data_IF_740018096792
#
_entry.id   IF_740018096792
#
_cell.length_a   1.000
_cell.length_b   1.000
_cell.length_c   1.000
_cell.angle_alpha   90.00
_cell.angle_beta   90.00
_cell.angle_gamma   90.00
#
_symmetry.space_group_name_H-M   'P 1'
#
loop_
_entity.id
_entity.type
_entity.pdbx_description
1 polymer ?
#
# COMPACT_ATOMS: atom_id res chain seq x y z
N UNK A 1 24.09 26.12 -57.01
CA UNK A 1 23.14 26.75 -55.56
C UNK A 1 22.11 25.25 -55.88
N UNK A 2 22.30 24.50 -54.90
CA UNK A 2 21.30 23.13 -54.46
C UNK A 2 21.07 23.26 -53.39
N UNK A 3 20.10 23.68 -52.67
CA UNK A 3 19.46 23.27 -51.04
C UNK A 3 19.22 22.25 -50.64
N UNK A 4 19.81 21.43 -50.23
CA UNK A 4 19.94 20.13 -49.47
C UNK A 4 19.10 20.19 -48.31
N UNK A 5 17.66 20.26 -48.59
CA UNK A 5 16.70 20.20 -46.89
C UNK A 5 16.94 18.69 -46.69
N UNK A 6 17.95 18.96 -44.99
CA UNK A 6 17.43 17.49 -44.08
C UNK A 6 16.35 17.26 -43.94
N UNK A 7 15.85 15.94 -44.07
CA UNK A 7 14.21 15.29 -43.65
C UNK A 7 14.47 15.70 -41.96
N UNK A 8 13.45 16.59 -41.26
CA UNK A 8 12.61 16.66 -39.91
C UNK A 8 12.30 15.62 -39.32
N UNK A 9 12.67 14.16 -40.03
CA UNK A 9 12.27 13.21 -39.12
C UNK A 9 13.35 12.35 -38.33
N UNK A 10 14.02 13.29 -37.29
CA UNK A 10 14.51 12.23 -36.43
C UNK A 10 14.35 12.73 -35.00
N UNK A 11 12.91 13.01 -34.53
CA UNK A 11 12.92 13.90 -33.63
C UNK A 11 10.98 13.41 -32.83
N UNK A 12 10.75 12.14 -33.41
CA UNK A 12 9.45 11.82 -32.51
C UNK A 12 9.49 10.05 -32.57
N UNK A 13 9.94 9.19 -31.69
CA UNK A 13 9.55 8.09 -30.45
C UNK A 13 9.93 8.25 -29.31
N UNK A 14 9.38 8.73 -28.49
CA UNK A 14 9.52 8.30 -27.28
C UNK A 14 8.14 9.46 -26.60
N UNK A 15 7.27 9.07 -26.48
CA UNK A 15 5.95 9.40 -25.70
C UNK A 15 5.03 8.39 -25.75
N UNK A 16 5.13 6.07 -25.44
CA UNK A 16 4.69 6.14 -24.70
C UNK A 16 4.55 4.81 -24.05
N UNK A 17 5.47 5.47 -22.85
CA UNK A 17 5.19 4.21 -21.67
C UNK A 17 4.75 4.70 -20.24
N UNK A 18 3.21 5.36 -20.24
CA UNK A 18 3.29 5.55 -18.72
C UNK A 18 1.80 5.29 -18.43
N UNK A 19 1.42 4.15 -19.18
CA UNK A 19 0.03 3.32 -19.10
C UNK A 19 -0.83 2.52 -18.39
N UNK A 20 0.10 2.04 -17.24
CA UNK A 20 0.52 0.95 -16.69
C UNK A 20 0.88 1.14 -15.18
N UNK A 21 0.07 2.20 -14.40
CA UNK A 21 -0.41 2.15 -12.83
C UNK A 21 -2.08 2.13 -12.70
N UNK A 22 -2.96 1.41 -13.00
CA UNK A 22 -4.20 1.31 -12.67
C UNK A 22 -4.07 -0.11 -11.90
N UNK A 23 -3.75 0.35 -10.43
CA UNK A 23 -3.77 -0.65 -9.08
C UNK A 23 -4.50 -0.73 -9.12
N UNK A 24 -5.10 -2.10 -9.44
CA UNK A 24 -6.46 -2.77 -8.78
C UNK A 24 -5.86 -3.47 -7.88
N UNK A 25 -5.94 -2.37 -6.45
CA UNK A 25 -5.97 -1.88 -5.11
C UNK A 25 -7.07 -2.89 -4.35
N UNK A 26 -7.46 -3.72 -3.30
CA UNK A 26 -8.36 -4.03 -2.87
C UNK A 26 -9.46 -2.84 -2.50
N UNK A 27 -10.82 -3.09 -2.23
CA UNK A 27 -11.92 -2.23 -2.43
C UNK A 27 -11.72 -1.87 -1.00
N UNK A 28 -12.58 -0.88 -0.03
CA UNK A 28 -12.51 -0.57 1.30
C UNK A 28 -13.02 -1.51 1.83
N UNK A 29 -14.08 -1.93 1.74
CA UNK A 29 -14.37 -3.74 2.03
C UNK A 29 -13.68 -4.85 2.09
N UNK A 30 -12.79 -4.75 1.52
CA UNK A 30 -11.47 -5.92 1.50
C UNK A 30 -10.29 -6.00 2.39
N UNK A 31 -10.03 -4.32 2.62
CA UNK A 31 -8.51 -3.79 3.17
C UNK A 31 -8.97 -4.15 4.38
N UNK A 32 -7.63 -3.99 5.05
CA UNK A 32 -7.27 -4.20 6.62
C UNK A 32 -5.99 -3.46 7.03
N UNK A 33 -6.24 -2.50 8.27
CA UNK A 33 -5.48 -1.67 9.32
C UNK A 33 -5.14 -2.44 10.31
N UNK A 34 -3.68 -2.60 10.54
CA UNK A 34 -3.06 -2.84 11.21
C UNK A 34 -2.80 -2.04 12.53
N UNK A 35 -3.52 -1.64 13.66
CA UNK A 35 -2.91 -0.55 14.88
C UNK A 35 -2.26 -0.96 15.89
N UNK A 36 -1.55 -0.38 16.77
CA UNK A 36 -1.21 -0.46 17.83
C UNK A 36 -1.87 0.96 18.66
N UNK A 37 -1.36 0.16 20.19
CA UNK A 37 -1.16 2.02 21.21
C UNK A 37 -0.10 1.90 21.75
N UNK A 38 -0.44 3.25 22.25
CA UNK A 38 0.59 3.52 22.88
C UNK A 38 1.25 3.25 24.50
N UNK A 39 2.42 2.84 24.87
CA UNK A 39 2.68 2.37 26.16
C UNK A 39 2.19 3.45 27.55
N UNK A 40 2.05 4.62 27.03
CA UNK A 40 1.69 5.70 27.63
C UNK A 40 0.12 5.92 27.66
N UNK A 41 -0.50 5.44 26.38
CA UNK A 41 -2.23 5.18 26.57
C UNK A 41 -2.73 4.43 25.62
N UNK A 42 -2.94 3.67 26.68
CA UNK A 42 -4.12 2.59 25.83
C UNK A 42 -4.79 2.56 25.16
N UNK A 43 -5.68 3.95 25.11
CA UNK A 43 -7.01 4.22 23.96
C UNK A 43 -6.27 4.92 22.67
N UNK A 44 -4.78 5.29 22.62
CA UNK A 44 -4.41 5.61 21.20
C UNK A 44 -4.40 4.62 19.95
N UNK A 45 -4.99 5.13 19.25
CA UNK A 45 -4.99 4.16 17.54
C UNK A 45 -3.85 5.02 16.65
N UNK A 46 -2.51 4.00 16.61
CA UNK A 46 -1.65 4.25 16.01
C UNK A 46 -1.62 3.31 14.36
N UNK A 47 -1.65 4.24 13.39
CA UNK A 47 -1.52 3.36 12.33
C UNK A 47 -0.19 2.52 12.05
N UNK A 48 0.04 1.38 11.62
CA UNK A 48 1.07 0.79 11.41
C UNK A 48 1.21 0.11 10.27
N UNK A 49 0.45 -0.68 9.86
CA UNK A 49 0.41 -1.23 8.24
C UNK A 49 -0.76 -1.03 7.49
N UNK A 50 -1.47 -0.83 6.37
CA UNK A 50 -2.29 -1.23 5.53
C UNK A 50 -2.26 -2.56 4.97
N UNK A 51 -3.07 -3.29 4.65
CA UNK A 51 -3.44 -4.66 3.55
C UNK A 51 -4.51 -4.56 2.56
N UNK A 52 -4.16 -4.54 1.60
CA UNK A 52 -5.08 -3.62 0.38
C UNK A 52 -4.91 -4.58 -0.94
N UNK A 53 -4.20 -5.87 -0.81
CA UNK A 53 -3.42 -6.67 -1.60
C UNK A 53 -4.48 -6.91 -3.01
N UNK A 54 -4.65 -7.20 -4.23
CA UNK A 54 -6.13 -8.04 -5.15
C UNK A 54 -6.45 -9.06 -4.81
N UNK A 55 -5.48 -9.71 -3.85
CA UNK A 55 -5.96 -11.25 -3.58
C UNK A 55 -7.28 -11.19 -2.54
N UNK A 56 -8.07 -10.20 -2.13
CA UNK A 56 -9.27 -9.80 -1.83
C UNK A 56 -9.28 -10.06 0.05
N UNK A 57 -10.21 -10.13 0.70
CA UNK A 57 -10.39 -9.76 1.86
C UNK A 57 -9.95 -11.06 3.16
N UNK A 58 -10.30 -12.50 3.01
CA UNK A 58 -9.45 -13.61 3.51
C UNK A 58 -8.04 -13.26 3.30
N UNK A 59 -7.01 -13.17 1.88
CA UNK A 59 -5.80 -12.85 2.11
C UNK A 59 -5.29 -11.52 2.74
N UNK A 60 -6.17 -10.33 2.95
CA UNK A 60 -5.59 -9.21 3.59
C UNK A 60 -5.73 -9.52 4.97
N UNK A 61 -7.13 -10.13 5.18
CA UNK A 61 -7.03 -10.75 7.02
C UNK A 61 -5.75 -11.44 7.62
N UNK A 62 -5.72 -12.34 6.82
CA UNK A 62 -4.51 -13.30 7.38
C UNK A 62 -3.27 -12.84 7.44
N UNK A 63 -2.72 -11.98 6.49
CA UNK A 63 -1.41 -11.64 6.41
C UNK A 63 -1.63 -10.37 7.65
N UNK A 64 -2.93 -9.49 7.83
CA UNK A 64 -3.06 -8.62 8.90
C UNK A 64 -2.84 -9.20 9.83
N UNK A 65 -3.75 -10.70 10.62
CA UNK A 65 -3.17 -11.13 11.41
C UNK A 65 -2.18 -12.22 11.58
N UNK A 66 -1.42 -12.17 10.87
CA UNK A 66 -0.58 -12.57 10.70
C UNK A 66 0.56 -11.61 11.39
N UNK A 67 0.43 -10.55 10.71
CA UNK A 67 1.73 -9.35 11.59
C UNK A 67 1.38 -9.09 12.43
N UNK A 68 0.10 -8.89 12.87
CA UNK A 68 -0.58 -8.89 14.52
C UNK A 68 0.56 -9.77 15.09
N UNK A 69 0.25 -10.71 15.09
CA UNK A 69 0.78 -12.28 16.38
C UNK A 69 1.90 -11.78 15.96
N UNK A 70 2.90 -11.78 15.09
CA UNK A 70 4.46 -11.71 14.55
C UNK A 70 5.23 -10.48 15.78
N UNK A 71 4.23 -9.19 15.93
CA UNK A 71 4.71 -7.92 16.35
C UNK A 71 4.31 -7.95 17.72
N UNK A 72 3.16 -8.66 18.23
CA UNK A 72 2.54 -9.21 19.25
C UNK A 72 4.10 -9.94 20.43
N UNK A 73 4.63 -11.17 19.48
CA UNK A 73 5.12 -12.02 19.76
C UNK A 73 6.70 -11.28 20.37
N UNK A 74 7.37 -10.02 20.16
CA UNK A 74 8.50 -9.63 19.77
C UNK A 74 8.41 -9.66 22.25
N UNK A 75 10.26 -9.91 22.07
CA UNK A 75 10.17 -9.36 23.21
C UNK A 75 10.69 -8.21 24.01
N UNK A 76 9.64 -8.18 24.95
CA UNK A 76 9.67 -6.77 25.69
C UNK A 76 8.91 -5.51 24.85
N UNK A 77 7.70 -6.50 23.91
CA UNK A 77 6.40 -5.48 23.75
C UNK A 77 5.42 -5.16 24.68
N UNK A 78 4.58 -4.35 25.02
CA UNK A 78 3.99 -3.33 25.77
C UNK A 78 2.73 -3.28 25.44
N UNK A 79 2.45 -2.72 23.76
CA UNK A 79 1.60 -2.40 23.35
C UNK A 79 0.97 -3.62 22.92
N UNK A 80 -0.08 -3.09 22.55
CA UNK A 80 -1.25 -4.20 22.03
C UNK A 80 -1.68 -3.73 20.24
N UNK A 81 -1.54 -4.67 19.80
CA UNK A 81 -2.09 -4.59 18.10
C UNK A 81 -3.10 -5.10 17.68
N UNK A 82 -3.68 -4.59 16.77
CA UNK A 82 -4.83 -5.49 16.32
C UNK A 82 -5.64 -5.15 14.58
N UNK A 83 -5.85 -5.84 13.74
CA UNK A 83 -6.08 -5.85 12.55
C UNK A 83 -7.54 -4.99 13.02
N UNK A 84 -8.07 -4.21 11.71
CA UNK A 84 -9.75 -3.89 11.81
C UNK A 84 -9.86 -3.59 10.18
N UNK A 85 -11.26 -3.71 10.00
CA UNK A 85 -11.74 -3.90 8.53
C UNK A 85 -12.02 -2.31 8.16
N UNK A 86 -11.34 -2.48 6.93
CA UNK A 86 -11.27 -0.45 6.59
C UNK A 86 -10.20 -0.21 6.23
N UNK A 87 -10.35 1.06 5.06
CA UNK A 87 -9.22 2.07 4.89
C UNK A 87 -8.80 2.91 5.79
N UNK A 88 -7.81 3.17 6.50
CA UNK A 88 -7.08 4.07 7.30
C UNK A 88 -7.24 5.22 6.48
N UNK A 89 -7.79 6.40 7.46
CA UNK A 89 -8.36 7.94 7.35
C UNK A 89 -7.39 8.73 8.47
N UNK A 90 -6.39 9.96 7.77
CA UNK A 90 -4.99 10.62 8.44
C UNK A 90 -6.22 11.58 8.85
#
# INVERSE_FOLDING_TARGET
MATNRLPFYLLSISAFALSACNGTGATDTETFVLYRNSVTNQNMRIHVATFDAADGEAYNKENCDQAQELFQAQPGVATKFWCEKGTFRR
#
